data_IF_868733786744
#
_entry.id   IF_868733786744
#
_cell.length_a   1.000
_cell.length_b   1.000
_cell.length_c   1.000
_cell.angle_alpha   90.00
_cell.angle_beta   90.00
_cell.angle_gamma   90.00
#
_symmetry.space_group_name_H-M   'P 1'
#
loop_
_entity.id
_entity.type
_entity.pdbx_description
1 polymer ?
#
# COMPACT_ATOMS: atom_id res chain seq x y z
N UNK A 1 -14.21 2.73 5.46
CA UNK A 1 -13.95 1.40 6.13
C UNK A 1 -12.36 1.57 7.19
N UNK A 2 -12.51 0.70 8.47
CA UNK A 2 -11.27 0.20 8.93
C UNK A 2 -11.09 -1.25 9.07
N UNK A 3 -9.87 -1.44 8.71
CA UNK A 3 -9.34 -2.93 8.61
C UNK A 3 -8.45 -3.13 9.97
N UNK A 4 -8.59 -3.88 10.87
CA UNK A 4 -8.11 -3.96 12.03
C UNK A 4 -7.66 -5.17 12.45
N UNK A 5 -6.64 -5.51 12.23
CA UNK A 5 -6.05 -6.94 12.00
C UNK A 5 -5.11 -7.19 13.25
N UNK A 6 -5.26 -6.10 14.25
CA UNK A 6 -5.21 -6.49 15.56
C UNK A 6 -5.43 -5.78 16.76
N UNK A 7 -5.79 -5.55 18.22
CA UNK A 7 -6.37 -4.61 18.80
C UNK A 7 -5.36 -3.25 18.63
N UNK A 8 -3.79 -3.07 18.91
CA UNK A 8 -3.43 -1.61 18.79
C UNK A 8 -3.69 -1.04 17.61
N UNK A 9 -3.66 -1.77 16.33
CA UNK A 9 -4.25 -0.96 14.90
C UNK A 9 -5.89 -0.58 15.11
N UNK A 10 -6.99 -1.46 16.00
CA UNK A 10 -8.00 -0.45 16.14
C UNK A 10 -7.88 0.60 17.37
N UNK A 11 -7.16 0.69 18.20
CA UNK A 11 -7.07 1.75 19.36
C UNK A 11 -6.75 2.82 18.74
N UNK A 12 -5.80 3.02 17.80
CA UNK A 12 -5.16 3.91 17.56
C UNK A 12 -5.50 4.30 16.27
N UNK A 13 -6.15 3.70 15.07
CA UNK A 13 -7.22 4.53 13.95
C UNK A 13 -8.42 4.56 14.16
N UNK A 14 -9.14 3.99 15.30
CA UNK A 14 -10.77 4.22 15.47
C UNK A 14 -11.01 5.77 15.29
N UNK A 15 -10.20 6.65 15.93
CA UNK A 15 -10.13 8.07 15.78
C UNK A 15 -10.26 8.74 14.94
N UNK A 16 -10.41 8.09 13.82
CA UNK A 16 -10.22 8.81 12.50
C UNK A 16 -11.40 8.17 11.68
N UNK A 17 -12.30 7.43 12.07
CA UNK A 17 -13.46 6.63 11.45
C UNK A 17 -14.72 7.50 11.40
N UNK A 18 -15.47 7.57 10.36
CA UNK A 18 -16.36 8.24 10.73
C UNK A 18 -17.57 7.35 11.11
N UNK A 19 -18.58 8.06 11.86
CA UNK A 19 -19.71 7.42 12.59
C UNK A 19 -20.47 5.83 11.60
N UNK A 20 -20.80 6.18 10.48
CA UNK A 20 -20.95 5.13 9.60
C UNK A 20 -19.85 4.53 8.92
N UNK A 21 -18.73 4.14 9.15
CA UNK A 21 -17.32 2.99 8.66
C UNK A 21 -17.91 1.78 9.32
N UNK A 22 -17.83 1.16 8.20
CA UNK A 22 -17.64 0.23 8.84
C UNK A 22 -16.17 -0.81 9.07
N UNK A 23 -16.28 -1.69 10.79
CA UNK A 23 -15.10 -2.05 11.03
C UNK A 23 -14.95 -3.44 10.86
N UNK A 24 -13.71 -3.88 10.31
CA UNK A 24 -13.36 -5.42 10.33
C UNK A 24 -12.56 -5.88 11.12
N UNK A 25 -12.35 -6.66 11.55
CA UNK A 25 -11.62 -7.12 12.45
C UNK A 25 -10.88 -8.45 12.23
N UNK A 26 -9.91 -9.14 12.53
CA UNK A 26 -9.43 -10.34 13.01
C UNK A 26 -9.20 -10.77 14.28
N UNK A 27 -10.49 -11.38 14.33
CA UNK A 27 -10.86 -12.29 15.51
C UNK A 27 -9.66 -12.90 16.35
N UNK A 28 -8.81 -13.98 15.21
CA UNK A 28 -7.80 -14.50 16.21
C UNK A 28 -6.69 -13.47 16.57
N UNK A 29 -6.51 -12.37 16.34
CA UNK A 29 -5.37 -11.84 16.87
C UNK A 29 -5.89 -10.72 17.85
N UNK A 30 -7.45 -11.01 18.47
CA UNK A 30 -8.01 -10.17 19.74
C UNK A 30 -7.77 -10.97 20.92
N UNK A 31 -6.65 -11.32 20.93
CA UNK A 31 -6.73 -12.60 22.23
C UNK A 31 -6.75 -11.65 23.71
N UNK A 32 -6.72 -12.21 24.54
CA UNK A 32 -6.92 -11.46 25.96
C UNK A 32 -5.38 -11.01 26.04
N UNK A 33 -4.29 -11.68 25.77
CA UNK A 33 -2.82 -11.31 25.46
C UNK A 33 -2.10 -9.88 24.32
N UNK A 34 -3.13 -9.84 23.38
CA UNK A 34 -2.75 -9.07 22.37
C UNK A 34 -4.09 -7.90 23.06
N UNK A 35 -4.53 -7.49 23.67
CA UNK A 35 -5.64 -6.56 23.96
C UNK A 35 -4.72 -6.14 25.49
N UNK A 36 -3.85 -6.68 26.67
CA UNK A 36 -3.37 -6.09 27.18
C UNK A 36 -2.10 -5.67 26.60
N UNK A 37 -1.09 -6.14 25.90
CA UNK A 37 0.04 -5.41 24.42
C UNK A 37 -0.57 -4.27 24.15
N UNK A 38 -1.93 -4.34 23.76
CA UNK A 38 -2.13 -2.83 23.06
C UNK A 38 -2.65 -2.21 24.39
N UNK A 39 -2.37 -2.47 25.69
CA UNK A 39 -2.81 -1.93 26.69
C UNK A 39 -4.44 -1.31 26.58
N UNK A 40 -5.28 -2.31 26.50
CA UNK A 40 -6.65 -2.00 26.68
C UNK A 40 -7.01 -2.85 28.40
N UNK A 41 -7.72 -1.92 28.58
CA UNK A 41 -8.06 -1.90 30.73
C UNK A 41 -9.35 -2.91 30.55
N UNK A 42 -10.22 -3.42 29.59
CA UNK A 42 -11.35 -3.95 29.54
C UNK A 42 -11.54 -5.14 28.82
N UNK A 43 -12.20 -6.12 28.96
CA UNK A 43 -12.22 -7.42 28.07
C UNK A 43 -12.84 -7.09 26.56
N UNK A 44 -13.70 -6.09 26.64
CA UNK A 44 -14.64 -5.93 25.31
C UNK A 44 -13.70 -4.28 25.05
N UNK A 45 -12.85 -4.54 23.69
CA UNK A 45 -12.19 -3.02 23.09
C UNK A 45 -13.15 -2.23 22.32
N UNK A 46 -14.53 -2.82 22.01
CA UNK A 46 -15.39 -1.85 21.58
C UNK A 46 -15.87 -1.50 22.69
N UNK A 47 -16.24 -1.54 23.90
CA UNK A 47 -17.06 -0.87 25.27
C UNK A 47 -16.16 -0.09 25.28
N UNK A 48 -14.76 -0.39 25.73
CA UNK A 48 -13.73 0.85 25.68
C UNK A 48 -13.54 2.06 24.86
N UNK A 49 -13.79 1.44 24.05
CA UNK A 49 -13.53 2.59 22.64
C UNK A 49 -14.77 3.43 22.44
N UNK A 50 -16.20 2.88 23.25
CA UNK A 50 -17.49 3.58 23.01
C UNK A 50 -17.52 3.50 21.50
N UNK A 51 -17.48 2.32 20.62
CA UNK A 51 -17.59 2.21 19.08
C UNK A 51 -19.03 1.95 19.09
N UNK A 52 -19.28 2.32 17.98
CA UNK A 52 -20.87 1.95 17.53
C UNK A 52 -20.96 1.55 16.45
N UNK A 53 -20.03 1.63 15.82
CA UNK A 53 -20.11 1.62 14.93
C UNK A 53 -20.02 -0.12 14.10
N UNK A 54 -21.11 -0.60 13.08
CA UNK A 54 -20.80 -1.83 12.73
C UNK A 54 -19.40 -2.38 12.55
N UNK A 55 -19.23 -3.72 13.34
CA UNK A 55 -18.63 -4.41 13.24
C UNK A 55 -18.20 -5.80 12.41
N UNK A 56 -17.55 -6.03 11.57
CA UNK A 56 -17.38 -7.27 11.23
C UNK A 56 -16.19 -8.59 11.59
N UNK A 57 -16.70 -9.30 12.40
CA UNK A 57 -15.55 -9.82 13.06
C UNK A 57 -15.28 -11.56 11.96
N UNK A 58 -14.31 -11.52 11.67
CA UNK A 58 -13.89 -12.85 11.12
C UNK A 58 -13.05 -13.33 11.33
N UNK A 59 -12.51 -14.74 11.58
CA UNK A 59 -11.35 -15.44 11.93
C UNK A 59 -10.48 -15.58 11.00
N UNK A 60 -10.25 -14.61 10.44
CA UNK A 60 -8.96 -14.07 9.44
C UNK A 60 -7.70 -14.86 9.38
N UNK A 61 -6.82 -15.38 10.28
CA UNK A 61 -6.26 -16.09 10.63
C UNK A 61 -6.30 -17.10 10.34
N UNK A 62 -7.36 -17.91 11.48
CA UNK A 62 -7.28 -19.33 11.07
C UNK A 62 -8.03 -19.96 9.70
N UNK A 63 -9.43 -19.05 8.94
CA UNK A 63 -9.13 -19.22 7.70
C UNK A 63 -8.20 -19.86 6.46
N UNK A 64 -7.64 -18.28 6.89
CA UNK A 64 -6.06 -18.61 5.78
C UNK A 64 -5.38 -19.70 6.05
N UNK A 65 -5.32 -20.47 7.39
CA UNK A 65 -4.66 -21.45 7.57
C UNK A 65 -5.34 -22.81 6.90
N UNK A 66 -6.56 -23.00 7.48
CA UNK A 66 -7.34 -24.11 6.66
C UNK A 66 -7.50 -23.96 5.34
N UNK A 67 -7.72 -22.94 4.88
CA UNK A 67 -7.58 -22.53 3.23
C UNK A 67 -6.45 -23.30 2.62
N UNK A 68 -5.44 -22.46 2.82
CA UNK A 68 -4.30 -22.97 2.17
C UNK A 68 -3.20 -24.32 2.89
N UNK A 69 -4.01 -25.52 3.86
CA UNK A 69 -3.38 -26.54 4.97
C UNK A 69 -2.64 -27.31 3.46
N UNK A 70 -3.37 -27.42 2.83
CA UNK A 70 -2.62 -28.59 1.83
C UNK A 70 -1.60 -27.84 0.09
N UNK A 71 -1.29 -26.47 0.72
CA UNK A 71 -0.65 -26.15 -0.34
C UNK A 71 1.20 -26.50 -0.69
N UNK A 72 0.98 -26.79 0.87
CA UNK A 72 2.86 -27.19 0.73
C UNK A 72 3.66 -26.05 1.11
N UNK A 73 2.94 -24.79 1.40
CA UNK A 73 3.53 -23.32 2.22
C UNK A 73 3.98 -23.29 3.45
N UNK A 74 5.15 -22.61 3.69
CA UNK A 74 4.98 -22.34 5.22
C UNK A 74 4.19 -22.04 5.89
N UNK A 75 3.93 -22.08 6.87
CA UNK A 75 2.98 -21.17 8.25
C UNK A 75 3.34 -19.62 7.82
N UNK A 76 4.64 -19.18 7.74
CA UNK A 76 4.90 -18.07 7.34
C UNK A 76 4.05 -17.24 5.80
N UNK A 77 4.69 -17.89 5.23
CA UNK A 77 4.04 -17.83 3.93
C UNK A 77 2.19 -17.10 3.95
N UNK A 78 1.78 -18.39 4.05
CA UNK A 78 0.33 -18.52 4.67
C UNK A 78 -0.48 -17.23 5.64
N UNK A 79 0.37 -16.64 6.59
CA UNK A 79 0.22 -15.94 7.35
C UNK A 79 0.24 -14.24 6.61
N UNK A 80 1.01 -14.50 5.93
CA UNK A 80 1.37 -13.70 5.06
C UNK A 80 -0.17 -12.91 3.99
N UNK A 81 -0.77 -14.04 3.63
CA UNK A 81 -1.58 -13.74 2.59
C UNK A 81 -3.31 -13.36 3.32
N UNK A 82 -3.28 -13.20 4.83
CA UNK A 82 -4.16 -12.27 5.37
C UNK A 82 -4.69 -11.20 4.80
N UNK A 83 -4.30 -10.30 4.38
CA UNK A 83 -4.19 -9.05 3.88
C UNK A 83 -5.00 -9.54 2.67
N UNK A 84 -4.60 -10.48 2.00
CA UNK A 84 -5.74 -10.48 0.79
C UNK A 84 -7.06 -11.29 1.02
N UNK A 85 -7.30 -11.77 2.02
CA UNK A 85 -8.61 -12.46 2.81
C UNK A 85 -9.22 -10.81 2.74
N UNK A 86 -8.52 -10.19 3.65
CA UNK A 86 -9.31 -8.67 4.17
C UNK A 86 -9.67 -7.76 3.02
N UNK A 87 -8.76 -7.74 1.84
CA UNK A 87 -8.99 -7.10 0.58
C UNK A 87 -10.17 -7.90 0.16
N UNK A 88 -10.60 -9.49 -0.03
CA UNK A 88 -11.79 -9.84 -0.87
C UNK A 88 -13.00 -8.78 -0.18
N UNK A 89 -12.76 -9.05 1.38
CA UNK A 89 -14.40 -8.76 1.85
C UNK A 89 -14.41 -7.44 1.51
N UNK A 90 -12.96 -6.64 1.73
CA UNK A 90 -13.46 -4.94 0.55
C UNK A 90 -13.94 -5.28 -0.48
N UNK A 91 -13.36 -5.63 -1.37
CA UNK A 91 -14.35 -6.18 -2.35
C UNK A 91 -15.70 -5.94 -2.53
N UNK A 92 -16.08 -7.23 -2.10
CA UNK A 92 -17.15 -7.33 -1.68
C UNK A 92 -18.33 -6.51 -0.90
N UNK A 93 -17.87 -5.56 0.23
CA UNK A 93 -18.67 -4.84 0.99
C UNK A 93 -18.72 -3.30 0.03
N UNK A 94 -17.43 -3.36 -0.86
CA UNK A 94 -17.74 -2.25 -1.69
C UNK A 94 -17.75 -2.29 -3.41
N UNK A 95 -18.90 -3.58 -3.77
CA UNK A 95 -19.10 -4.00 -4.67
C UNK A 95 -18.15 -3.53 -6.09
N UNK A 96 -16.30 -3.84 -5.23
CA UNK A 96 -15.46 -4.22 -6.35
C UNK A 96 -15.46 -4.99 -7.45
N UNK A 97 -14.99 -5.03 -8.51
CA UNK A 97 -14.56 -6.15 -9.10
C UNK A 97 -13.32 -7.20 -8.95
N UNK A 98 -13.49 -8.35 -8.17
CA UNK A 98 -12.42 -9.13 -7.36
C UNK A 98 -11.23 -9.22 -8.38
N UNK A 99 -11.55 -9.61 -9.52
CA UNK A 99 -10.91 -10.16 -10.70
C UNK A 99 -9.74 -9.15 -10.75
N UNK A 100 -9.71 -8.07 -10.73
CA UNK A 100 -8.78 -6.75 -11.13
C UNK A 100 -7.56 -7.20 -9.84
N UNK A 101 -7.77 -7.37 -8.83
CA UNK A 101 -7.04 -7.58 -7.44
C UNK A 101 -6.16 -9.14 -8.03
N UNK A 102 -7.17 -10.38 -8.56
CA UNK A 102 -6.56 -11.60 -8.85
C UNK A 102 -5.15 -10.82 -10.04
N UNK A 103 -5.51 -10.38 -11.25
CA UNK A 103 -5.32 -10.04 -12.48
C UNK A 103 -3.11 -9.75 -11.70
N UNK A 104 -3.34 -8.60 -10.76
CA UNK A 104 -2.39 -7.45 -10.06
C UNK A 104 -1.50 -8.63 -9.24
N UNK A 105 -2.64 -9.60 -8.56
CA UNK A 105 -1.74 -10.79 -8.24
C UNK A 105 -0.58 -11.70 -8.97
N UNK A 106 -1.73 -12.18 -10.12
CA UNK A 106 -0.81 -12.80 -10.99
C UNK A 106 0.18 -12.38 -11.30
N UNK A 107 0.09 -11.07 -11.77
CA UNK A 107 1.40 -10.04 -12.50
C UNK A 107 2.75 -10.04 -11.44
N UNK A 108 1.71 -9.26 -10.28
CA UNK A 108 3.06 -9.07 -8.95
C UNK A 108 3.84 -10.66 -8.80
N UNK A 109 3.71 -11.75 -8.91
CA UNK A 109 4.29 -13.03 -8.07
C UNK A 109 4.39 -13.92 -9.31
N UNK A 110 4.48 -13.25 -10.90
CA UNK A 110 4.59 -14.01 -12.13
C UNK A 110 6.09 -15.03 -11.99
N UNK A 111 6.86 -14.65 -11.21
CA UNK A 111 7.98 -15.51 -11.09
C UNK A 111 7.88 -16.48 -9.87
N UNK A 112 6.74 -16.22 -9.06
CA UNK A 112 6.74 -17.23 -8.35
C UNK A 112 5.06 -18.20 -8.28
N UNK A 113 4.68 -18.66 -9.26
CA UNK A 113 3.16 -19.26 -9.35
C UNK A 113 2.67 -19.87 -7.91
N UNK A 114 2.98 -20.13 -6.98
CA UNK A 114 2.79 -20.68 -5.66
C UNK A 114 2.20 -19.95 -4.90
N UNK A 115 2.80 -18.72 -4.77
CA UNK A 115 2.32 -17.66 -4.00
C UNK A 115 1.33 -16.94 -4.95
N UNK A 116 1.50 -16.97 -6.04
CA UNK A 116 0.14 -16.04 -6.63
C UNK A 116 -1.00 -16.82 -6.38
N UNK A 117 -1.02 -18.27 -6.13
CA UNK A 117 -2.37 -19.00 -6.58
C UNK A 117 -2.64 -18.96 -4.79
N UNK A 118 -2.05 -19.14 -4.17
CA UNK A 118 -2.18 -18.98 -2.56
C UNK A 118 -3.17 -17.51 -2.20
N UNK A 119 -2.35 -16.22 -2.69
CA UNK A 119 -2.86 -14.84 -2.91
C UNK A 119 -4.02 -14.73 -3.32
N UNK A 120 -4.31 -15.33 -4.29
CA UNK A 120 -5.51 -15.49 -5.48
C UNK A 120 -6.75 -15.99 -4.64
N UNK A 121 -6.12 -17.41 -3.79
CA UNK A 121 -7.47 -17.93 -3.23
C UNK A 121 -7.70 -17.70 -2.38
N UNK A 122 -6.95 -17.18 -1.33
CA UNK A 122 -7.37 -16.25 -0.09
C UNK A 122 -7.95 -15.08 -0.40
N UNK A 123 -8.07 -14.44 -1.34
CA UNK A 123 -8.85 -13.11 -1.77
C UNK A 123 -10.00 -13.19 -1.96
N UNK A 124 -10.02 -14.68 -2.95
CA UNK A 124 -11.30 -15.05 -3.24
C UNK A 124 -12.09 -15.83 -1.87
N UNK A 125 -11.60 -16.12 -0.63
CA UNK A 125 -12.21 -16.84 0.46
C UNK A 125 -12.74 -15.39 1.09
N UNK A 126 -11.84 -14.24 1.16
CA UNK A 126 -12.54 -13.40 1.88
C UNK A 126 -13.44 -12.86 1.11
N UNK A 127 -13.78 -12.60 -0.10
CA UNK A 127 -14.46 -12.65 -0.96
C UNK A 127 -15.98 -13.10 -0.72
N UNK A 128 -15.81 -14.22 -0.99
CA UNK A 128 -17.40 -15.18 -0.49
C UNK A 128 -17.66 -15.18 0.63
N UNK A 129 -16.51 -15.01 2.06
CA UNK A 129 -17.08 -14.65 3.41
C UNK A 129 -17.53 -13.66 3.64
N UNK A 130 -17.68 -12.66 2.77
CA UNK A 130 -18.66 -11.25 2.79
C UNK A 130 -20.22 -11.76 1.94
N UNK A 131 -20.30 -12.79 1.12
CA UNK A 131 -21.27 -13.48 0.17
C UNK A 131 -22.33 -14.27 1.10
N UNK A 132 -21.39 -15.02 1.76
CA UNK A 132 -21.84 -16.30 2.40
C UNK A 132 -22.68 -15.79 3.79
N UNK A 133 -21.47 -14.97 4.46
CA UNK A 133 -22.10 -14.06 6.11
C UNK A 133 -23.39 -13.69 5.99
N UNK A 134 -23.69 -12.80 4.65
CA UNK A 134 -24.06 -12.03 4.69
C UNK A 134 -24.33 -10.51 5.33
N UNK A 135 -22.77 -10.33 5.74
CA UNK A 135 -22.32 -9.93 6.80
C UNK A 135 -23.81 -8.71 7.32
N UNK A 136 -23.87 -9.15 8.57
CA UNK A 136 -25.06 -8.28 8.55
C UNK A 136 -24.73 -6.79 8.78
N UNK A 137 -24.25 -6.25 7.55
CA UNK A 137 -23.73 -5.03 7.08
C UNK A 137 -25.19 -4.05 6.32
N UNK A 138 -25.61 -3.61 7.22
CA UNK A 138 -26.81 -2.64 7.12
C UNK A 138 -26.24 -1.64 5.65
N UNK A 139 -25.01 -1.20 5.71
CA UNK A 139 -24.50 -0.46 4.67
C UNK A 139 -23.19 -0.91 3.81
N UNK A 140 -23.87 -1.18 2.32
CA UNK A 140 -23.11 -0.94 1.47
C UNK A 140 -22.79 0.40 0.91
N UNK A 141 -21.81 0.18 0.42
CA UNK A 141 -21.15 1.52 -0.24
C UNK A 141 -20.58 0.79 -1.83
N UNK A 142 -21.69 1.85 -2.76
CA UNK A 142 -21.07 1.52 -3.53
C UNK A 142 -19.89 2.82 -4.04
N UNK A 143 -18.50 2.54 -4.96
CA UNK A 143 -17.59 3.29 -5.11
C UNK A 143 -17.98 3.31 -6.86
N UNK A 144 -18.49 5.08 -7.00
CA UNK A 144 -18.72 4.83 -8.86
C UNK A 144 -17.07 4.68 -9.42
N UNK A 145 -17.43 3.87 -10.12
CA UNK A 145 -16.14 3.62 -11.45
C UNK A 145 -15.80 4.80 -12.47
N UNK A 146 -16.98 5.77 -12.61
CA UNK A 146 -16.87 6.66 -13.65
C UNK A 146 -16.42 7.93 -12.82
N UNK A 147 -15.16 8.19 -12.78
CA UNK A 147 -14.61 9.51 -13.29
C UNK A 147 -14.94 10.20 -14.37
N UNK A 148 -15.84 11.19 -14.71
CA UNK A 148 -15.68 11.71 -16.22
C UNK A 148 -14.49 11.87 -16.06
N UNK A 149 -13.24 11.65 -17.45
CA UNK A 149 -12.14 11.87 -17.70
C UNK A 149 -12.20 12.51 -19.06
N UNK A 150 -11.67 13.85 -19.20
CA UNK A 150 -11.10 13.93 -20.32
C UNK A 150 -10.37 12.78 -21.46
N UNK A 151 -10.78 12.36 -22.42
CA UNK A 151 -10.06 11.41 -23.19
C UNK A 151 -8.56 11.37 -23.69
N UNK A 152 -7.69 10.68 -23.01
CA UNK A 152 -6.55 10.48 -22.71
C UNK A 152 -5.95 9.33 -22.22
N UNK A 153 -4.40 9.61 -22.09
CA UNK A 153 -3.95 8.42 -21.67
C UNK A 153 -3.42 8.79 -19.76
N UNK A 154 -3.78 7.92 -19.12
CA UNK A 154 -3.59 8.31 -17.63
C UNK A 154 -2.68 7.55 -17.17
N UNK A 155 -2.13 7.35 -16.12
CA UNK A 155 -1.27 7.09 -14.92
C UNK A 155 -1.31 7.39 -13.66
N UNK A 156 -1.10 6.20 -12.85
CA UNK A 156 -1.29 6.21 -11.19
C UNK A 156 0.05 6.08 -10.87
N UNK A 157 0.79 7.61 -10.35
CA UNK A 157 1.82 8.66 -10.23
C UNK A 157 1.80 9.27 -8.85
N UNK A 158 3.19 9.04 -8.26
CA UNK A 158 3.11 9.46 -7.01
C UNK A 158 4.05 10.89 -7.24
N UNK A 159 4.61 11.91 -6.03
CA UNK A 159 4.90 13.17 -6.10
C UNK A 159 6.48 12.90 -6.78
N UNK A 160 7.54 12.13 -6.24
CA UNK A 160 8.67 11.65 -6.41
C UNK A 160 8.95 11.21 -7.89
N UNK A 161 7.89 10.40 -8.27
CA UNK A 161 8.31 10.29 -10.06
C UNK A 161 7.78 11.44 -10.80
N UNK A 162 6.74 11.66 -10.38
CA UNK A 162 6.04 12.96 -11.30
C UNK A 162 7.34 14.02 -11.45
N UNK A 163 8.17 14.32 -10.11
CA UNK A 163 9.00 15.71 -10.06
C UNK A 163 10.02 14.66 -10.67
N UNK A 164 10.59 13.95 -10.95
CA UNK A 164 11.74 13.37 -12.49
C UNK A 164 11.48 13.40 -13.23
N UNK A 165 10.21 13.26 -13.67
CA UNK A 165 9.58 13.44 -15.51
C UNK A 165 9.83 14.85 -15.46
N UNK A 166 8.92 15.54 -14.57
CA UNK A 166 9.27 16.95 -14.41
C UNK A 166 10.65 17.83 -14.52
N UNK A 167 11.14 16.89 -13.90
CA UNK A 167 12.64 17.04 -14.62
C UNK A 167 13.70 16.96 -15.65
N UNK A 168 13.09 15.48 -16.05
CA UNK A 168 13.27 15.58 -17.82
C UNK A 168 12.92 16.30 -18.53
N UNK A 169 11.46 16.52 -18.37
CA UNK A 169 10.96 17.20 -19.48
C UNK A 169 11.56 18.96 -19.58
N UNK A 170 11.95 19.38 -18.18
CA UNK A 170 12.49 20.85 -18.28
C UNK A 170 13.73 20.55 -18.80
N UNK A 171 14.69 19.86 -18.81
CA UNK A 171 15.65 19.72 -19.09
C UNK A 171 15.80 19.30 -20.59
N UNK A 172 14.73 18.53 -21.21
CA UNK A 172 14.82 18.57 -22.78
C UNK A 172 14.39 20.15 -23.48
N UNK A 173 13.29 20.65 -22.87
CA UNK A 173 12.88 21.88 -23.55
C UNK A 173 14.00 22.82 -23.13
N UNK A 174 15.00 23.12 -21.95
CA UNK A 174 16.16 24.46 -21.93
C UNK A 174 17.05 23.81 -23.10
N UNK A 175 17.01 22.63 -23.36
CA UNK A 175 18.23 21.96 -24.10
C UNK A 175 19.21 21.65 -23.18
N UNK A 176 19.00 21.42 -22.02
CA UNK A 176 20.43 21.23 -21.11
C UNK A 176 20.52 19.62 -20.37
N UNK A 177 21.62 19.25 -20.04
CA UNK A 177 21.35 17.75 -19.50
C UNK A 177 21.05 18.51 -18.22
N UNK A 178 20.31 17.16 -17.57
CA UNK A 178 20.00 17.08 -16.75
C UNK A 178 21.13 16.18 -16.03
N UNK A 179 21.31 16.74 -14.53
CA UNK A 179 22.70 15.92 -13.58
C UNK A 179 21.84 16.19 -12.58
N UNK A 180 21.72 15.01 -11.86
CA UNK A 180 21.16 14.59 -10.18
C UNK A 180 22.49 14.29 -9.70
N UNK A 181 22.86 15.17 -8.76
CA UNK A 181 23.46 14.83 -7.43
C UNK A 181 22.81 14.76 -6.12
N UNK A 182 23.08 13.34 -5.38
CA UNK A 182 21.79 13.09 -4.71
C UNK A 182 22.51 11.74 -3.61
N UNK A 183 22.26 11.72 -2.31
CA UNK A 183 22.26 10.95 -1.44
C UNK A 183 21.62 9.60 -1.23
N UNK A 184 21.57 8.42 -0.96
CA UNK A 184 20.58 7.65 0.02
C UNK A 184 19.70 8.32 0.90
N UNK A 185 18.53 8.83 0.86
CA UNK A 185 17.71 9.14 1.92
C UNK A 185 16.02 9.28 1.38
N UNK A 186 15.42 8.69 2.66
CA UNK A 186 14.02 8.41 2.97
C UNK A 186 12.80 9.09 2.84
N UNK A 187 12.01 9.54 2.06
CA UNK A 187 11.85 9.32 0.16
C UNK A 187 12.19 10.06 -0.72
N UNK A 188 13.37 10.60 -0.25
CA UNK A 188 13.52 11.06 -1.52
C UNK A 188 14.74 10.28 -2.71
N UNK A 189 15.23 9.37 -2.55
CA UNK A 189 16.14 8.37 -2.76
C UNK A 189 15.40 7.51 -4.02
N UNK A 190 13.55 7.31 -3.98
CA UNK A 190 13.16 7.41 -4.93
C UNK A 190 13.07 7.93 -6.09
N UNK A 191 13.23 9.55 -5.93
CA UNK A 191 13.59 10.34 -7.47
C UNK A 191 14.98 9.79 -8.14
N UNK A 192 16.04 9.70 -7.26
CA UNK A 192 17.03 8.97 -7.76
C UNK A 192 17.06 7.84 -8.57
N UNK A 193 16.64 7.17 -7.96
CA UNK A 193 16.01 5.60 -8.38
C UNK A 193 15.30 5.41 -10.23
N UNK A 194 13.85 7.00 -9.38
CA UNK A 194 13.42 7.05 -10.93
C UNK A 194 14.34 7.92 -12.45
N UNK A 195 15.38 8.40 -11.79
CA UNK A 195 16.18 8.90 -12.98
C UNK A 195 16.97 8.32 -13.01
N UNK A 196 17.28 7.22 -12.81
CA UNK A 196 18.83 6.58 -13.28
C UNK A 196 18.03 5.43 -14.13
N UNK A 197 16.91 5.26 -14.18
CA UNK A 197 16.44 4.17 -15.30
C UNK A 197 16.20 5.17 -16.65
N UNK A 198 16.83 7.00 -16.65
CA UNK A 198 16.45 7.32 -18.19
C UNK A 198 17.86 7.79 -18.51
N UNK A 199 18.92 6.75 -18.43
CA UNK A 199 20.45 7.17 -18.56
C UNK A 199 20.27 7.44 -20.42
N UNK A 200 19.10 6.80 -21.31
CA UNK A 200 19.13 7.25 -22.85
C UNK A 200 18.73 8.35 -23.14
N UNK A 201 18.03 9.05 -22.16
CA UNK A 201 17.37 10.60 -21.97
C UNK A 201 17.95 11.62 -22.06
N UNK A 202 20.04 11.33 -21.44
CA UNK A 202 20.77 11.81 -21.25
C UNK A 202 20.77 12.64 -19.78
N UNK A 203 20.11 11.58 -18.65
CA UNK A 203 20.23 11.79 -17.66
C UNK A 203 21.33 11.48 -16.87
N UNK A 204 21.88 12.09 -16.40
CA UNK A 204 23.32 11.80 -15.17
C UNK A 204 22.66 12.17 -13.50
N UNK A 205 23.17 10.90 -13.09
CA UNK A 205 22.59 10.65 -11.93
C UNK A 205 23.51 10.37 -11.12
N UNK A 206 24.33 11.01 -9.93
CA UNK A 206 25.22 10.68 -9.31
C UNK A 206 24.75 10.32 -7.68
N UNK A 207 25.48 9.27 -7.12
CA UNK A 207 25.14 9.04 -5.78
C UNK A 207 26.21 9.69 -4.93
N UNK A 208 26.03 10.20 -4.07
CA UNK A 208 27.01 10.67 -3.17
C UNK A 208 26.90 9.84 -1.92
N UNK A 209 27.63 10.24 -0.67
CA UNK A 209 27.64 9.29 0.58
C UNK A 209 26.92 10.63 1.10
N UNK A 210 26.62 11.55 1.20
CA UNK A 210 25.80 12.76 1.90
C UNK A 210 25.20 14.13 1.38
N UNK A 211 24.46 15.02 2.25
CA UNK A 211 23.77 15.80 1.61
C UNK A 211 24.92 16.87 0.96
N UNK A 212 26.11 17.13 1.88
CA UNK A 212 27.14 18.06 1.42
C UNK A 212 27.66 17.75 0.47
N UNK A 213 28.08 16.61 -0.59
CA UNK A 213 28.37 15.86 -1.26
C UNK A 213 27.58 15.95 -2.61
N UNK A 214 26.42 15.92 -2.43
CA UNK A 214 25.41 15.71 -3.32
C UNK A 214 25.02 17.00 -3.65
N UNK A 215 25.12 18.09 -2.87
CA UNK A 215 24.89 19.29 -2.56
C UNK A 215 26.08 20.04 -3.67
N UNK A 216 27.07 19.82 -3.07
CA UNK A 216 28.36 20.53 -3.72
C UNK A 216 28.81 19.97 -5.29
N UNK A 217 28.58 18.36 -6.01
CA UNK A 217 28.33 18.18 -6.79
C UNK A 217 27.46 18.66 -7.91
N UNK A 218 26.17 19.23 -7.54
CA UNK A 218 25.28 19.78 -8.34
C UNK A 218 25.60 21.15 -8.76
N UNK A 219 26.14 21.86 -7.66
CA UNK A 219 26.87 22.91 -7.80
C UNK A 219 27.98 23.39 -9.13
N UNK A 220 28.94 22.03 -8.51
CA UNK A 220 29.94 21.95 -9.75
C UNK A 220 29.11 22.03 -11.45
N UNK A 221 28.37 20.81 -11.21
CA UNK A 221 27.55 20.60 -12.67
C UNK A 221 26.48 21.40 -13.00
N UNK A 222 26.62 22.06 -12.52
CA UNK A 222 25.50 24.00 -12.83
C UNK A 222 26.73 24.65 -13.20
N UNK A 223 27.78 25.04 -12.64
CA UNK A 223 28.99 25.50 -13.26
C UNK A 223 29.03 25.35 -14.74
N UNK A 224 29.06 23.75 -14.67
CA UNK A 224 29.58 23.14 -16.26
C UNK A 224 28.22 23.46 -16.78
N UNK A 225 27.81 24.16 -16.98
CA UNK A 225 25.82 24.54 -17.67
C UNK A 225 24.92 23.25 -17.92
N UNK A 226 24.94 22.61 -16.83
CA UNK A 226 23.88 21.67 -16.84
C UNK A 226 22.67 22.28 -15.90
N UNK A 227 21.60 21.58 -16.43
CA UNK A 227 20.37 21.68 -15.57
C UNK A 227 20.31 20.72 -13.81
N UNK A 228 21.50 21.51 -13.18
CA UNK A 228 21.53 20.39 -12.06
C UNK A 228 20.69 20.36 -10.58
N UNK A 229 20.34 19.23 -10.10
CA UNK A 229 19.68 19.08 -8.97
C UNK A 229 19.88 18.51 -8.34
N UNK A 230 19.80 18.75 -6.78
CA UNK A 230 20.00 17.52 -5.44
C UNK A 230 19.03 17.60 -5.03
N UNK A 231 18.23 16.40 -4.15
CA UNK A 231 17.22 16.01 -3.27
C UNK A 231 17.54 15.75 -1.96
N UNK A 232 17.08 15.81 -1.10
CA UNK A 232 17.01 15.76 0.38
C UNK A 232 15.86 15.52 1.12
N UNK A 233 15.74 14.96 2.27
CA UNK A 233 14.30 14.75 2.92
C UNK A 233 15.15 15.18 4.68
N UNK A 234 14.40 15.89 5.41
CA UNK A 234 14.98 16.66 6.39
C UNK A 234 15.27 18.03 6.90
N UNK A 235 15.15 17.91 8.51
CA UNK A 235 15.83 20.10 8.35
C UNK A 235 17.12 20.17 7.76
#
# INVERSE_FOLDING_TARGET
VLVAMNPAALKTQYKFCKPQAVIIIDSDSFTKRDLEKAKFTLENPFSELGIKNEVVSAAITTMCKESLKDSGLDNKSILRTKNMFALGLVCWLFHRDVKVGEKILREKFAKKPEIAEANVKVLYDGYHFGENTHASVSMSYTVPSKAQKEPGKYMDINGNKATAYGLIAAAEKAGLQLYLGSYPITPATDILHELAKHKSLGVKTVQCEDEIAGCASAVGASFAGALAVTTTSGP
#
